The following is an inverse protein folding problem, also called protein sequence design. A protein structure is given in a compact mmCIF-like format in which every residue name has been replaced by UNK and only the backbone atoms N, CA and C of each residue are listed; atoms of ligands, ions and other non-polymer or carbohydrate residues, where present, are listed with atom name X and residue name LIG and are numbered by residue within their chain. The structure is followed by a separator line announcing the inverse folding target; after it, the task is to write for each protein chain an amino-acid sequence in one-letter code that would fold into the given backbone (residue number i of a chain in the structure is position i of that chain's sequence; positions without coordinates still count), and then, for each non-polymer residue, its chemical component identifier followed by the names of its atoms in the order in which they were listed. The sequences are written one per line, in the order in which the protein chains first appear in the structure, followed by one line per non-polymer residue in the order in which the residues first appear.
data_IF_202007520511
#
_entry.id   IF_202007520511
#
_cell.length_a   1.000
_cell.length_b   1.000
_cell.length_c   1.000
_cell.angle_alpha   90.00
_cell.angle_beta   90.00
_cell.angle_gamma   90.00
#
_symmetry.space_group_name_H-M   'P 1'
#
loop_
_entity.id
_entity.type
_entity.pdbx_description
1 polymer ?
#
# COMPACT_ATOMS: atom_id res chain seq x y z
N UNK A 1 -29.18 16.39 5.47
CA UNK A 1 -28.04 15.62 6.55
C UNK A 1 -27.29 15.08 6.18
N UNK A 2 -25.41 16.29 6.39
CA UNK A 2 -24.75 15.98 6.06
C UNK A 2 -23.77 14.77 6.63
N UNK A 3 -23.27 13.82 6.06
CA UNK A 3 -22.42 13.17 6.72
C UNK A 3 -21.65 13.29 7.74
N UNK A 4 -21.57 12.87 9.08
CA UNK A 4 -20.71 13.23 9.81
C UNK A 4 -19.55 12.89 9.41
N UNK A 5 -18.79 13.64 9.29
CA UNK A 5 -17.24 13.66 9.27
C UNK A 5 -16.82 13.05 10.82
N UNK A 6 -16.56 11.32 10.10
CA UNK A 6 -15.54 11.00 11.45
C UNK A 6 -14.17 12.04 11.42
N UNK A 7 -14.15 12.33 12.28
CA UNK A 7 -12.90 13.27 12.69
C UNK A 7 -12.30 12.39 12.63
N UNK A 8 -11.41 12.55 11.46
CA UNK A 8 -10.06 12.01 10.99
C UNK A 8 -9.17 12.29 12.46
N UNK A 9 -8.83 11.29 13.80
CA UNK A 9 -7.66 11.37 14.31
C UNK A 9 -6.71 11.29 13.91
N UNK A 10 -5.74 12.88 14.32
CA UNK A 10 -4.56 13.27 13.17
C UNK A 10 -3.74 11.87 14.02
N UNK A 11 -2.98 11.82 12.38
CA UNK A 11 -2.10 10.73 12.76
C UNK A 11 -1.12 10.63 14.03
N UNK A 12 -0.85 12.11 14.41
CA UNK A 12 0.19 12.62 15.56
C UNK A 12 -0.51 12.02 16.79
N UNK A 13 -1.68 12.13 17.25
CA UNK A 13 -2.45 11.39 18.10
C UNK A 13 -2.42 9.73 17.75
N UNK A 14 -1.90 9.33 17.28
CA UNK A 14 -2.54 7.82 17.22
C UNK A 14 -1.19 6.87 17.11
N UNK A 15 0.08 7.60 16.55
CA UNK A 15 1.43 7.09 16.42
C UNK A 15 2.73 8.36 16.51
N UNK A 16 3.29 7.96 17.18
CA UNK A 16 4.86 8.30 17.69
C UNK A 16 6.08 8.56 16.72
N UNK A 17 6.81 9.57 16.46
CA UNK A 17 7.68 9.41 15.36
C UNK A 17 9.00 9.50 16.33
N UNK A 18 9.46 8.13 16.24
CA UNK A 18 10.68 8.04 17.03
C UNK A 18 11.99 8.48 16.17
N UNK A 19 13.00 9.45 16.51
CA UNK A 19 14.47 9.37 16.12
C UNK A 19 15.32 8.15 15.81
N UNK A 20 15.29 7.12 16.99
CA UNK A 20 15.99 5.88 17.40
C UNK A 20 15.60 5.34 16.01
N UNK A 21 17.24 4.38 15.23
CA UNK A 21 17.04 3.70 14.51
C UNK A 21 16.59 2.55 14.55
N UNK A 22 15.62 1.91 13.06
CA UNK A 22 15.29 0.79 13.23
C UNK A 22 16.02 -0.38 14.28
N UNK A 23 15.31 -1.14 14.81
CA UNK A 23 15.68 -1.79 16.50
C UNK A 23 16.15 -3.03 15.55
N UNK A 24 17.66 -3.46 15.88
CA UNK A 24 18.14 -5.43 15.50
C UNK A 24 17.09 -6.44 15.34
N UNK A 25 17.00 -7.16 14.64
CA UNK A 25 15.65 -8.14 14.65
C UNK A 25 16.21 -9.27 16.13
N UNK A 26 15.56 -8.79 16.88
CA UNK A 26 14.86 -10.11 18.03
C UNK A 26 14.68 -11.57 16.86
N UNK A 27 13.57 -11.39 16.19
CA UNK A 27 12.91 -12.50 15.57
C UNK A 27 13.61 -12.45 14.26
N UNK A 28 14.61 -13.55 13.99
CA UNK A 28 15.21 -14.36 12.66
C UNK A 28 14.71 -15.62 11.75
N UNK A 29 15.22 -15.07 10.82
CA UNK A 29 15.16 -16.08 9.93
C UNK A 29 16.55 -16.29 9.21
N UNK A 30 16.62 -17.36 8.22
CA UNK A 30 18.36 -17.40 7.61
C UNK A 30 18.09 -15.89 6.53
N UNK A 31 17.47 -15.49 6.28
CA UNK A 31 16.82 -14.48 4.96
C UNK A 31 17.13 -12.95 6.05
N UNK A 32 16.73 -13.22 6.92
CA UNK A 32 16.83 -11.55 7.44
C UNK A 32 18.09 -11.07 7.27
N UNK A 33 19.19 -12.10 7.55
CA UNK A 33 20.62 -11.16 7.11
C UNK A 33 21.06 -11.46 6.01
N UNK A 34 20.37 -12.12 4.74
CA UNK A 34 20.31 -11.70 3.13
C UNK A 34 19.84 -10.43 2.93
N UNK A 35 21.36 -9.67 2.16
CA UNK A 35 21.08 -8.33 1.41
C UNK A 35 20.83 -8.99 0.12
N UNK A 36 20.07 -8.51 -0.40
CA UNK A 36 19.16 -8.28 -1.39
C UNK A 36 20.49 -7.57 -2.40
N UNK A 37 20.88 -8.24 -3.32
CA UNK A 37 21.75 -7.93 -4.73
C UNK A 37 20.91 -7.32 -5.81
N UNK A 38 21.26 -6.03 -5.43
CA UNK A 38 21.04 -4.82 -6.86
C UNK A 38 21.94 -4.85 -7.94
N UNK A 39 21.61 -4.51 -9.55
CA UNK A 39 22.13 -4.35 -10.24
C UNK A 39 23.27 -3.20 -9.89
N UNK A 40 24.11 -3.16 -10.78
CA UNK A 40 25.77 -2.29 -10.26
C UNK A 40 25.14 -1.00 -10.81
N UNK A 41 24.25 -0.65 -12.16
CA UNK A 41 24.10 0.22 -12.61
C UNK A 41 22.87 1.34 -11.84
N UNK A 42 22.40 0.69 -11.18
CA UNK A 42 20.86 1.28 -10.54
C UNK A 42 20.96 1.11 -9.00
N UNK A 43 22.18 1.52 -8.33
CA UNK A 43 22.12 1.35 -7.13
C UNK A 43 20.89 2.38 -6.23
N UNK A 44 20.80 1.97 -5.28
CA UNK A 44 19.50 2.85 -4.32
C UNK A 44 20.36 3.74 -3.93
N UNK A 45 20.09 4.83 -3.93
CA UNK A 45 19.67 6.23 -3.33
C UNK A 45 20.22 6.81 -2.00
N UNK A 46 21.32 6.82 -1.05
CA UNK A 46 20.81 6.54 0.21
C UNK A 46 21.17 8.09 0.60
N UNK A 47 21.83 9.14 -0.05
CA UNK A 47 22.12 10.59 0.32
C UNK A 47 21.08 11.80 0.06
N UNK A 48 19.65 11.20 -0.74
CA UNK A 48 18.11 11.82 -0.72
C UNK A 48 17.62 11.89 0.71
N UNK A 49 16.99 12.73 1.02
CA UNK A 49 16.06 12.34 2.54
C UNK A 49 15.17 11.55 2.03
N UNK A 50 14.81 10.77 2.68
CA UNK A 50 13.18 9.93 2.74
C UNK A 50 12.15 11.13 2.81
N UNK A 51 11.99 11.66 4.29
CA UNK A 51 10.97 12.10 4.43
C UNK A 51 10.63 13.11 3.83
N UNK A 52 9.18 13.33 3.87
CA UNK A 52 8.20 13.91 2.44
C UNK A 52 8.42 13.81 1.35
N UNK A 53 9.07 12.66 0.96
CA UNK A 53 9.28 12.00 -0.33
C UNK A 53 7.67 11.25 -1.25
N UNK A 54 6.87 11.04 0.43
CA UNK A 54 5.57 10.39 -0.15
C UNK A 54 4.76 11.21 -1.02
N UNK A 55 3.89 10.44 -2.22
CA UNK A 55 3.15 11.56 -3.07
C UNK A 55 2.24 11.64 -2.29
N UNK A 56 1.72 13.08 -2.45
CA UNK A 56 0.44 13.55 -1.93
C UNK A 56 -0.78 13.35 -2.52
N UNK A 57 -1.63 13.06 -1.98
CA UNK A 57 -2.53 12.27 -2.50
C UNK A 57 -4.04 12.26 -1.78
N UNK A 58 -5.69 12.14 -2.04
CA UNK A 58 -6.36 12.42 -1.54
C UNK A 58 -7.02 11.34 -1.11
N UNK A 59 -6.97 10.56 -2.25
CA UNK A 59 -7.54 9.33 -1.68
C UNK A 59 -6.30 7.84 -3.14
N UNK A 60 -6.11 6.83 -2.28
CA UNK A 60 -5.34 6.18 -3.17
C UNK A 60 -6.61 4.83 -3.59
N UNK A 61 -6.48 4.57 -4.56
CA UNK A 61 -7.88 3.18 -5.54
C UNK A 61 -6.68 1.94 -5.66
N UNK A 62 -6.44 1.17 -5.23
CA UNK A 62 -5.40 -0.11 -5.17
C UNK A 62 -6.33 -0.76 -5.51
N UNK A 63 -6.26 -1.51 -6.78
CA UNK A 63 -6.97 -2.27 -8.33
C UNK A 63 -6.24 -4.01 -8.10
N UNK A 64 -7.03 -4.51 -8.05
CA UNK A 64 -7.03 -6.11 -7.83
C UNK A 64 -6.42 -6.72 -9.56
N UNK A 65 -5.40 -6.81 -9.77
CA UNK A 65 -4.08 -7.39 -11.19
C UNK A 65 -5.08 -8.91 -11.40
N UNK A 66 -5.09 -8.94 -12.15
CA UNK A 66 -5.43 -10.08 -12.76
C UNK A 66 -3.77 -10.97 -13.37
N UNK A 67 -3.00 -10.36 -13.84
CA UNK A 67 -1.92 -10.49 -13.69
C UNK A 67 -1.12 -10.54 -12.67
N UNK A 68 -0.04 -11.46 -12.31
CA UNK A 68 1.03 -11.29 -11.30
C UNK A 68 2.38 -10.23 -11.32
N UNK A 69 2.01 -9.61 -10.45
CA UNK A 69 3.09 -8.44 -10.46
C UNK A 69 4.57 -8.14 -11.13
N UNK A 70 5.21 -9.48 -11.31
CA UNK A 70 6.29 -9.86 -12.17
C UNK A 70 6.26 -9.44 -13.67
N UNK A 71 4.96 -9.23 -14.13
CA UNK A 71 4.22 -9.65 -15.30
C UNK A 71 3.78 -8.07 -15.67
N UNK A 72 4.05 -7.22 -14.95
CA UNK A 72 2.98 -6.09 -15.08
C UNK A 72 4.33 -5.26 -15.78
N UNK A 73 3.67 -4.13 -16.56
CA UNK A 73 4.14 -3.47 -17.45
C UNK A 73 4.78 -2.33 -16.86
N UNK A 74 5.71 -1.64 -17.15
CA UNK A 74 6.07 -0.61 -16.88
C UNK A 74 6.13 0.45 -16.65
N UNK A 75 4.73 0.69 -17.70
CA UNK A 75 3.27 1.72 -17.14
C UNK A 75 1.76 0.69 -17.05
N UNK A 76 1.28 0.64 -15.98
CA UNK A 76 -0.17 -0.35 -15.39
C UNK A 76 -0.84 0.30 -16.20
N UNK A 77 -0.98 1.61 -16.17
CA UNK A 77 -2.94 2.72 -16.53
C UNK A 77 -2.58 1.83 -18.25
N UNK A 78 -1.38 1.64 -19.04
CA UNK A 78 -1.75 1.47 -20.49
C UNK A 78 -1.73 -0.56 -20.41
N UNK A 79 -1.99 -1.30 -19.83
CA UNK A 79 -1.97 -2.65 -19.82
C UNK A 79 -3.64 -2.89 -20.17
N UNK A 80 -4.06 -3.68 -21.69
CA UNK A 80 -5.21 -3.38 -21.98
C UNK A 80 -5.71 -5.05 -21.07
N UNK A 81 -7.21 -4.40 -20.97
CA UNK A 81 -8.12 -5.73 -20.58
C UNK A 81 -7.52 -5.70 -18.86
N UNK A 82 -6.54 -4.37 -18.70
CA UNK A 82 -6.70 -3.99 -17.24
C UNK A 82 -7.67 -3.41 -16.48
N UNK A 83 -8.29 -3.78 -15.79
CA UNK A 83 -9.29 -2.55 -14.66
C UNK A 83 -8.84 -1.12 -15.03
N UNK A 84 -7.34 -1.09 -14.68
CA UNK A 84 -7.03 -0.11 -13.79
C UNK A 84 -6.47 1.21 -15.22
N UNK A 85 -6.53 0.29 -16.74
CA UNK A 85 -6.02 1.08 -17.67
C UNK A 85 -7.79 1.77 -18.05
N UNK A 86 -9.08 1.09 -17.64
CA UNK A 86 -10.23 1.78 -18.08
C UNK A 86 -10.38 3.14 -16.67
N UNK A 87 -10.18 2.93 -15.67
CA UNK A 87 -9.91 4.16 -14.81
C UNK A 87 -8.94 4.88 -14.96
N UNK A 88 -7.22 4.54 -15.50
CA UNK A 88 -7.17 5.14 -16.01
C UNK A 88 -7.42 6.96 -16.84
N UNK A 89 -8.07 6.00 -17.77
CA UNK A 89 -8.70 6.90 -18.57
C UNK A 89 -9.52 7.92 -18.09
N UNK A 90 -10.48 7.76 -17.29
CA UNK A 90 -11.05 8.75 -16.66
C UNK A 90 -10.62 9.68 -15.17
N UNK A 91 -9.17 9.85 -15.38
CA UNK A 91 -9.21 9.91 -14.40
C UNK A 91 -8.51 11.72 -14.40
N UNK A 92 -8.16 12.16 -15.76
CA UNK A 92 -7.97 13.56 -15.85
C UNK A 92 -9.49 14.00 -16.13
N UNK A 93 -10.96 13.73 -16.48
CA UNK A 93 -11.91 14.20 -17.03
C UNK A 93 -12.82 13.96 -15.63
N UNK A 94 -12.73 13.21 -14.63
CA UNK A 94 -13.79 12.89 -13.81
C UNK A 94 -12.85 12.71 -12.21
N UNK A 95 -11.94 13.28 -11.82
CA UNK A 95 -11.33 13.47 -10.86
C UNK A 95 -11.07 14.99 -10.87
N UNK A 96 -11.21 15.57 -9.64
CA UNK A 96 -10.56 16.77 -9.03
C UNK A 96 -8.72 17.12 -8.73
N UNK A 97 -8.52 17.74 -9.87
CA UNK A 97 -7.33 17.95 -9.70
C UNK A 97 -6.52 18.23 -8.22
N UNK A 98 -6.81 19.63 -7.21
CA UNK A 98 -6.92 19.65 -6.16
C UNK A 98 -6.97 18.65 -5.33
N UNK A 99 -7.41 17.79 -5.59
CA UNK A 99 -7.39 16.48 -4.64
C UNK A 99 -7.05 14.87 -5.66
N UNK A 100 -5.79 14.99 -5.42
CA UNK A 100 -4.71 13.94 -6.18
C UNK A 100 -5.56 13.05 -6.00
N UNK A 101 -5.32 11.79 -6.53
CA UNK A 101 -6.04 10.28 -6.68
C UNK A 101 -4.83 9.17 -7.24
N UNK A 102 -4.06 8.67 -6.20
CA UNK A 102 -3.33 7.29 -6.83
C UNK A 102 -4.10 6.10 -6.90
N UNK A 103 -3.70 6.04 -8.29
CA UNK A 103 -4.53 4.13 -9.06
C UNK A 103 -3.14 3.12 -8.57
N UNK A 104 -3.36 2.16 -8.35
CA UNK A 104 -2.11 1.35 -8.56
C UNK A 104 -2.89 -0.11 -8.54
N UNK A 105 -2.05 -0.92 -9.25
CA UNK A 105 -2.65 -2.33 -9.31
C UNK A 105 -2.07 -2.90 -7.72
N UNK A 106 -2.97 -3.59 -7.27
CA UNK A 106 -2.24 -4.83 -6.12
C UNK A 106 -2.66 -6.39 -6.27
N UNK A 107 -1.61 -7.69 -5.76
CA UNK A 107 -1.13 -8.30 -5.92
C UNK A 107 -1.62 -8.76 -4.30
N UNK A 108 -3.11 -8.82 -3.73
CA UNK A 108 -3.26 -9.18 -2.67
C UNK A 108 -3.99 -10.29 -2.04
N UNK A 109 -4.37 -11.16 -1.33
CA UNK A 109 -5.34 -11.90 -1.40
C UNK A 109 -6.73 -11.58 -0.57
N UNK A 110 -8.13 -11.80 -0.96
CA UNK A 110 -9.17 -11.03 -0.28
C UNK A 110 -9.41 -11.55 1.32
N UNK A 111 -10.06 -10.70 1.92
CA UNK A 111 -10.33 -11.67 3.40
C UNK A 111 -11.48 -12.29 2.96
N UNK A 112 -11.78 -13.27 3.81
CA UNK A 112 -12.98 -13.49 4.03
C UNK A 112 -14.43 -13.62 4.07
N UNK A 113 -15.00 -13.87 2.90
CA UNK A 113 -16.43 -13.47 2.13
C UNK A 113 -16.48 -12.07 1.93
N UNK A 114 -15.30 -11.69 1.19
CA UNK A 114 -15.56 -10.89 0.26
C UNK A 114 -14.73 -11.60 -1.26
N UNK A 115 -16.41 -11.11 -1.97
CA UNK A 115 -16.28 -12.13 -3.36
C UNK A 115 -15.58 -10.89 -4.67
N UNK A 116 -14.87 -11.69 -5.08
CA UNK A 116 -13.81 -11.00 -6.34
C UNK A 116 -14.49 -10.12 -6.94
N UNK A 117 -15.66 -10.04 -7.31
CA UNK A 117 -16.54 -8.72 -7.63
C UNK A 117 -15.95 -7.49 -6.99
N UNK A 118 -15.25 -7.76 -5.66
CA UNK A 118 -15.16 -6.36 -4.81
C UNK A 118 -13.41 -6.56 -5.42
N UNK A 119 -13.22 -5.83 -6.02
CA UNK A 119 -11.92 -5.75 -6.70
C UNK A 119 -10.91 -4.31 -6.93
N UNK A 120 -11.71 -3.57 -5.95
CA UNK A 120 -10.93 -2.38 -6.20
C UNK A 120 -11.06 -1.79 -4.52
N UNK A 121 -9.74 -1.52 -3.90
CA UNK A 121 -9.78 -1.23 -2.53
C UNK A 121 -9.23 0.19 -2.30
N UNK A 122 -10.42 1.26 -1.50
CA UNK A 122 -9.63 2.17 -1.24
C UNK A 122 -9.82 2.95 0.18
N UNK A 123 -8.53 3.60 0.04
CA UNK A 123 -7.96 4.22 1.33
C UNK A 123 -8.24 6.13 1.25
N UNK A 124 -8.53 6.32 2.30
CA UNK A 124 -8.08 6.37 3.47
C UNK A 124 -9.50 5.81 4.01
N UNK A 125 -10.96 5.82 3.05
CA UNK A 125 -12.23 5.05 4.10
C UNK A 125 -12.00 3.49 4.06
N UNK A 126 -11.16 3.12 3.94
CA UNK A 126 -10.59 1.39 3.90
C UNK A 126 -12.14 0.40 4.29
N UNK A 127 -12.45 0.59 2.36
CA UNK A 127 -13.66 0.06 1.41
C UNK A 127 -12.99 -0.87 0.06
N UNK A 128 -13.68 -1.92 0.21
CA UNK A 128 -13.92 -2.76 -1.07
C UNK A 128 -14.89 -1.82 -2.03
N UNK A 129 -14.82 -1.57 -3.51
CA UNK A 129 -15.72 -1.33 -4.61
C UNK A 129 -15.96 -2.63 -5.16
N UNK A 130 -17.29 -3.48 -5.55
CA UNK A 130 -17.16 -3.66 -6.75
C UNK A 130 -17.33 -2.69 -8.21
N UNK A 131 -16.46 -2.92 -9.16
CA UNK A 131 -15.79 -2.23 -10.18
C UNK A 131 -15.67 -2.92 -11.53
N UNK A 132 -16.50 -2.54 -12.26
CA UNK A 132 -16.82 -3.45 -13.68
C UNK A 132 -15.96 -2.14 -14.81
N UNK A 133 -15.83 -3.04 -15.84
CA UNK A 133 -15.36 -2.08 -17.09
C UNK A 133 -16.69 -0.55 -17.65
N UNK A 134 -17.45 -1.05 -17.25
CA UNK A 134 -18.65 -0.63 -17.04
C UNK A 134 -18.88 0.73 -16.60
N UNK A 135 -18.71 0.01 -15.07
CA UNK A 135 -18.73 1.39 -13.77
C UNK A 135 -17.51 1.71 -13.68
N UNK A 136 -16.58 1.94 -14.01
CA UNK A 136 -15.28 2.61 -14.05
C UNK A 136 -15.46 3.95 -14.06
N UNK A 137 -16.00 4.67 -14.92
CA UNK A 137 -16.31 6.35 -14.87
C UNK A 137 -17.60 6.29 -13.86
N UNK A 138 -18.62 5.47 -13.61
CA UNK A 138 -18.95 6.34 -11.98
C UNK A 138 -17.90 6.11 -10.45
N UNK A 139 -17.36 4.90 -10.51
CA UNK A 139 -16.44 4.97 -9.39
C UNK A 139 -15.69 5.81 -9.44
N UNK A 140 -14.91 6.66 -10.75
CA UNK A 140 -14.14 7.91 -10.52
C UNK A 140 -15.08 9.29 -9.87
N UNK A 141 -16.14 9.36 -10.61
CA UNK A 141 -17.12 9.87 -10.77
C UNK A 141 -17.69 10.43 -9.06
N UNK A 142 -17.97 8.74 -8.34
CA UNK A 142 -19.07 9.09 -7.08
C UNK A 142 -17.58 8.84 -6.10
N UNK A 143 -17.06 8.14 -6.54
CA UNK A 143 -15.57 7.48 -5.27
C UNK A 143 -14.59 8.63 -5.35
N UNK A 144 -13.85 8.56 -6.47
CA UNK A 144 -12.68 9.64 -6.56
C UNK A 144 -12.73 10.95 -6.74
N UNK A 145 -14.13 11.79 -6.44
CA UNK A 145 -14.24 12.60 -6.71
C UNK A 145 -14.72 13.85 -5.59
N UNK A 146 -14.33 14.69 -5.03
CA UNK A 146 -14.60 14.83 -3.76
C UNK A 146 -16.25 15.63 -3.94
N UNK A 147 -16.21 16.62 -5.14
CA UNK A 147 -17.24 17.14 -5.64
C UNK A 147 -18.36 16.09 -6.61
N UNK A 148 -18.23 14.82 -6.64
CA UNK A 148 -19.19 13.96 -7.55
C UNK A 148 -20.04 13.58 -6.95
N UNK A 149 -21.19 12.90 -7.60
CA UNK A 149 -22.68 12.21 -6.98
C UNK A 149 -22.37 11.63 -5.52
N UNK A 150 -23.24 11.45 -4.78
CA UNK A 150 -23.78 10.28 -3.96
C UNK A 150 -22.96 8.84 -4.62
N UNK A 151 -22.08 8.41 -3.68
CA UNK A 151 -21.66 6.83 -3.86
C UNK A 151 -23.06 6.04 -3.49
N UNK A 152 -23.22 5.36 -4.99
CA UNK A 152 -24.42 4.47 -4.98
C UNK A 152 -23.27 2.66 -5.61
N UNK A 153 -21.87 2.98 -5.77
CA UNK A 153 -21.72 1.60 -5.89
C UNK A 153 -21.78 0.85 -5.05
N UNK A 154 -21.89 -0.66 -5.09
CA UNK A 154 -21.88 -1.73 -4.01
C UNK A 154 -20.55 -1.73 -3.31
N UNK A 155 -20.35 -1.61 -1.66
CA UNK A 155 -18.89 -1.55 -1.22
C UNK A 155 -19.08 -2.73 0.30
N UNK A 156 -18.60 -2.91 0.55
CA UNK A 156 -17.98 -3.51 1.54
C UNK A 156 -17.00 -2.77 2.86
N UNK A 157 -16.67 -2.96 4.16
CA UNK A 157 -15.64 -2.48 4.75
C UNK A 157 -14.16 -3.51 4.72
N UNK A 158 -13.48 -2.98 4.39
CA UNK A 158 -12.08 -3.83 5.08
C UNK A 158 -11.87 -3.52 6.54
N UNK A 159 -12.30 -4.74 7.18
CA UNK A 159 -11.76 -5.43 8.37
C UNK A 159 -10.43 -5.28 9.13
N UNK A 160 -9.57 -5.95 7.90
CA UNK A 160 -8.06 -6.32 8.14
C UNK A 160 -7.20 -4.76 7.62
N UNK A 161 -5.73 -5.16 8.24
CA UNK A 161 -5.16 -4.44 7.99
C UNK A 161 -3.92 -4.40 7.05
N UNK A 162 -3.42 -3.57 6.26
CA UNK A 162 -2.55 -4.27 5.22
C UNK A 162 -1.21 -3.31 4.71
N UNK A 163 -0.43 -4.79 4.49
CA UNK A 163 0.85 -4.54 3.90
C UNK A 163 1.05 -4.40 2.48
N UNK A 164 1.29 -3.37 2.16
CA UNK A 164 1.69 -3.58 0.41
C UNK A 164 3.16 -3.05 0.09
N UNK A 165 3.86 -3.83 -0.63
CA UNK A 165 5.11 -4.11 -0.62
C UNK A 165 5.18 -3.05 -2.62
N UNK A 166 6.15 -2.46 -2.76
CA UNK A 166 6.17 -2.31 -3.80
C UNK A 166 6.74 -3.39 -4.92
N UNK A 167 6.31 -3.80 -6.02
CA UNK A 167 7.13 -5.20 -6.83
C UNK A 167 6.93 -5.34 -8.39
N UNK A 168 7.45 -3.78 -8.72
CA UNK A 168 7.22 -3.24 -9.83
C UNK A 168 8.33 -3.49 -10.22
N UNK A 169 8.36 -5.05 -11.17
CA UNK A 169 10.07 -5.28 -12.25
C UNK A 169 10.12 -4.33 -13.29
N UNK A 170 9.45 -4.06 -13.96
CA UNK A 170 9.38 -3.41 -15.20
C UNK A 170 9.69 -1.88 -15.34
N UNK A 171 9.43 -1.35 -13.67
CA UNK A 171 9.31 -0.27 -13.40
C UNK A 171 10.25 0.23 -12.97
N UNK A 172 11.36 -0.64 -11.92
CA UNK A 172 12.01 -0.34 -11.25
C UNK A 172 12.58 -2.11 -10.79
N UNK A 173 13.69 -2.66 -11.15
CA UNK A 173 13.85 -3.82 -11.32
C UNK A 173 14.56 -4.06 -9.85
N UNK A 174 15.15 -3.29 -8.74
CA UNK A 174 15.43 -3.33 -6.93
C UNK A 174 14.23 -3.72 -6.44
N UNK A 175 12.81 -3.33 -6.89
CA UNK A 175 11.67 -3.19 -6.27
C UNK A 175 10.93 -4.70 -6.50
N UNK A 176 11.19 -4.94 -7.75
CA UNK A 176 10.98 -6.75 -8.23
C UNK A 176 11.70 -7.51 -7.28
N UNK A 177 13.31 -7.39 -7.14
CA UNK A 177 13.93 -8.35 -6.52
C UNK A 177 13.52 -8.35 -5.03
N UNK A 178 13.41 -7.61 -4.29
CA UNK A 178 13.61 -7.39 -3.08
C UNK A 178 12.02 -7.57 -2.07
N UNK A 179 10.95 -7.17 -3.20
CA UNK A 179 9.38 -7.69 -2.58
C UNK A 179 9.71 -8.64 -2.17
N UNK A 180 9.46 -9.73 -2.78
CA UNK A 180 9.34 -11.09 -2.21
C UNK A 180 10.19 -11.85 -1.06
N UNK A 181 11.48 -10.87 -1.06
CA UNK A 181 11.71 -11.22 0.31
C UNK A 181 11.51 -10.80 1.42
N UNK A 182 10.97 -9.52 1.36
CA UNK A 182 9.99 -8.28 2.36
C UNK A 182 9.11 -9.74 2.62
N UNK A 183 8.47 -9.92 2.02
CA UNK A 183 6.97 -10.33 2.02
C UNK A 183 7.27 -11.27 2.81
N UNK A 184 7.64 -12.61 2.61
CA UNK A 184 7.79 -13.60 3.21
C UNK A 184 8.33 -13.25 4.39
N UNK A 185 9.48 -12.49 4.95
CA UNK A 185 9.69 -11.71 5.96
C UNK A 185 8.79 -11.17 7.27
N UNK A 186 7.34 -10.57 6.48
CA UNK A 186 6.56 -10.49 7.07
C UNK A 186 5.70 -10.57 7.11
N UNK A 187 5.16 -11.48 6.50
CA UNK A 187 4.35 -13.21 6.73
C UNK A 187 4.77 -13.88 8.36
N UNK A 188 6.53 -13.81 8.04
CA UNK A 188 6.96 -14.90 9.11
C UNK A 188 7.06 -14.50 10.12
N UNK A 189 7.43 -12.90 10.54
CA UNK A 189 7.01 -12.03 11.79
C UNK A 189 5.69 -11.88 12.41
N UNK A 190 4.79 -11.36 11.47
CA UNK A 190 3.52 -11.42 11.87
C UNK A 190 3.04 -12.56 12.23
N UNK A 191 3.03 -13.90 11.57
CA UNK A 191 2.79 -15.46 12.04
C UNK A 191 3.41 -15.68 13.67
N UNK A 192 4.62 -15.20 13.68
CA UNK A 192 5.23 -15.84 15.19
C UNK A 192 4.70 -14.64 16.36
N UNK A 193 4.20 -14.10 16.14
CA UNK A 193 3.27 -12.89 16.92
C UNK A 193 1.70 -12.92 16.88
N UNK A 194 0.99 -14.05 16.19
CA UNK A 194 -0.62 -14.16 16.34
C UNK A 194 -0.64 -12.95 15.11
N UNK A 195 -0.17 -12.38 14.39
CA UNK A 195 -1.09 -10.77 13.92
C UNK A 195 -1.13 -11.16 12.36
N UNK A 196 -0.68 -12.36 11.96
CA UNK A 196 -0.69 -12.47 10.59
C UNK A 196 -2.45 -12.86 10.17
N UNK A 197 -2.71 -12.21 9.47
CA UNK A 197 -4.18 -12.89 8.40
C UNK A 197 -4.86 -13.90 8.30
N UNK A 198 -5.72 -14.56 9.08
CA UNK A 198 -6.10 -15.72 8.58
C UNK A 198 -7.68 -16.39 9.21
N UNK A 199 -8.33 -17.26 8.98
CA UNK A 199 -9.83 -17.36 9.09
C UNK A 199 -9.95 -17.11 10.37
N UNK A 200 -9.42 -17.49 11.24
CA UNK A 200 -9.20 -17.65 12.99
C UNK A 200 -9.00 -15.91 13.25
N UNK A 201 -8.15 -15.08 12.89
CA UNK A 201 -7.81 -14.12 12.48
C UNK A 201 -8.25 -12.81 11.55
N UNK A 202 -9.19 -12.38 11.58
CA UNK A 202 -9.98 -11.92 10.38
C UNK A 202 -9.52 -10.28 10.06
N UNK A 203 -9.11 -9.85 11.44
CA UNK A 203 -8.54 -8.29 11.88
C UNK A 203 -6.91 -8.41 11.26
N UNK A 204 -6.59 -9.54 11.22
CA UNK A 204 -4.88 -9.64 10.93
C UNK A 204 -4.20 -9.10 9.86
N UNK A 205 -3.02 -8.84 9.90
CA UNK A 205 -2.12 -8.01 8.68
C UNK A 205 -2.23 -8.92 7.36
N UNK A 206 -2.60 -8.67 6.69
CA UNK A 206 -2.41 -9.03 4.84
C UNK A 206 -1.41 -8.58 4.38
N UNK A 207 -0.33 -9.50 3.65
CA UNK A 207 1.11 -8.86 3.09
C UNK A 207 0.39 -9.19 1.37
N UNK A 208 1.14 -8.11 0.79
CA UNK A 208 0.62 -8.21 -0.53
C UNK A 208 1.82 -7.18 -1.43
N UNK A 209 1.48 -7.36 -2.73
CA UNK A 209 2.29 -6.80 -3.75
C UNK A 209 1.63 -5.46 -4.45
N UNK A 210 2.49 -4.20 -4.59
CA UNK A 210 1.83 -3.12 -5.15
C UNK A 210 2.62 -2.83 -6.38
N UNK A 211 2.07 -2.16 -7.52
CA UNK A 211 2.28 -1.36 -8.42
C UNK A 211 3.66 -0.73 -7.96
N UNK A 212 4.14 0.61 -9.14
CA UNK A 212 4.90 1.70 -8.51
C UNK A 212 4.22 2.55 -8.04
N UNK A 213 5.04 3.05 -6.95
CA UNK A 213 4.05 3.83 -6.10
C UNK A 213 4.63 5.41 -5.81
N UNK A 214 5.75 5.66 -6.92
CA UNK A 214 6.43 7.07 -6.95
C UNK A 214 7.85 6.96 -5.75
N UNK A 215 8.88 7.47 -5.95
CA UNK A 215 9.91 7.09 -5.36
C UNK A 215 11.18 5.87 -6.10
N UNK A 216 11.31 6.30 -7.74
CA UNK A 216 12.29 5.24 -7.96
C UNK A 216 13.99 5.71 -7.56
N UNK A 217 13.99 6.70 -6.16
CA UNK A 217 15.37 6.41 -5.37
C UNK A 217 15.67 5.53 -4.07
N UNK A 218 14.43 4.97 -4.08
CA UNK A 218 14.32 4.15 -2.78
C UNK A 218 13.58 2.92 -2.73
N UNK A 219 14.54 1.87 -3.32
CA UNK A 219 13.43 0.66 -3.32
C UNK A 219 13.41 -0.42 -1.64
N UNK A 220 12.41 -0.97 -2.14
CA UNK A 220 12.02 -1.34 -0.21
C UNK A 220 10.80 -0.23 -0.10
N UNK A 221 10.03 -0.38 -0.75
CA UNK A 221 9.09 0.88 -0.56
C UNK A 221 7.90 -0.50 0.68
N UNK A 222 7.30 0.25 1.47
CA UNK A 222 6.73 -0.94 2.48
C UNK A 222 5.54 0.75 2.56
N UNK A 223 4.64 0.03 2.35
CA UNK A 223 3.07 0.73 2.76
C UNK A 223 2.04 0.00 3.55
N UNK A 224 2.12 0.49 4.87
CA UNK A 224 1.27 0.10 6.20
C UNK A 224 0.11 0.93 6.25
N UNK A 225 -1.14 0.11 6.04
CA UNK A 225 -2.53 0.64 6.81
C UNK A 225 -3.53 -0.01 7.83
N UNK A 226 -3.81 0.56 8.21
CA UNK A 226 -4.50 0.21 9.48
C UNK A 226 -5.56 0.25 9.61
N UNK A 227 -6.16 -0.71 10.25
CA UNK A 227 -7.88 -1.00 10.21
C UNK A 227 -8.75 0.82 10.19
N UNK A 228 -8.04 1.68 10.61
CA UNK A 228 -8.89 3.11 10.36
C UNK A 228 -8.61 3.56 8.59
N UNK A 229 -8.01 2.74 8.23
CA UNK A 229 -7.05 3.17 6.81
C UNK A 229 -6.02 4.23 7.16
N UNK A 230 -5.62 4.38 8.21
CA UNK A 230 -4.27 5.59 8.32
C UNK A 230 -2.80 4.68 7.50
N UNK A 231 -2.27 5.72 6.79
CA UNK A 231 -1.28 4.93 6.01
C UNK A 231 0.48 5.61 6.36
N UNK A 232 1.19 4.54 6.26
CA UNK A 232 3.01 4.79 6.78
C UNK A 232 3.57 4.23 5.70
N UNK A 233 4.19 4.93 5.36
CA UNK A 233 4.88 4.76 4.28
C UNK A 233 6.73 4.63 4.23
N UNK A 234 7.08 3.57 3.99
CA UNK A 234 8.55 3.55 4.52
C UNK A 234 9.51 2.66 3.11
N UNK A 235 10.52 3.82 3.13
CA UNK A 235 11.61 3.15 2.05
C UNK A 235 12.63 2.77 2.30
N UNK A 236 13.61 2.24 1.68
CA UNK A 236 14.92 1.62 1.95
C UNK A 236 14.59 0.27 2.93
N UNK A 237 13.52 -0.37 2.92
CA UNK A 237 13.20 -1.30 3.33
C UNK A 237 14.03 -2.70 2.97
N UNK A 238 14.53 -3.49 4.44
CA UNK A 238 15.18 -4.64 4.15
C UNK A 238 14.61 -5.51 5.03
N UNK A 239 14.57 -6.82 4.68
CA UNK A 239 14.64 -8.24 5.49
C UNK A 239 15.27 -7.39 6.92
N UNK A 240 16.10 -7.33 7.53
CA UNK A 240 16.49 -6.64 8.80
C UNK A 240 15.81 -5.91 9.26
N UNK A 241 14.92 -4.85 8.26
CA UNK A 241 14.38 -3.73 9.31
C UNK A 241 12.60 -4.48 9.52
N UNK A 242 12.46 -5.86 8.99
CA UNK A 242 10.75 -6.16 9.10
C UNK A 242 10.54 -6.30 10.56
N UNK A 243 11.63 -6.97 11.13
CA UNK A 243 10.54 -7.23 12.75
C UNK A 243 10.91 -5.97 13.44
N UNK A 244 11.82 -5.28 13.15
CA UNK A 244 12.06 -3.50 13.50
C UNK A 244 10.45 -3.03 13.30
N UNK A 245 9.88 -3.19 11.61
CA UNK A 245 8.69 -2.46 11.75
C UNK A 245 7.25 -2.97 11.76
N UNK A 246 7.27 -4.43 12.17
CA UNK A 246 6.34 -5.17 13.02
C UNK A 246 6.06 -4.94 14.21
N UNK A 247 7.16 -4.92 15.53
CA UNK A 247 7.35 -4.14 16.26
C UNK A 247 7.00 -2.84 16.89
N UNK A 248 8.46 -1.82 16.50
CA UNK A 248 7.81 -0.51 16.59
C UNK A 248 6.48 0.06 15.99
N UNK A 249 6.19 -0.48 14.60
CA UNK A 249 5.21 0.69 13.68
C UNK A 249 3.41 -0.28 13.92
N UNK A 250 3.51 -1.34 14.03
CA UNK A 250 2.14 -2.29 14.27
C UNK A 250 1.66 -2.60 15.57
N UNK A 251 2.91 -2.81 16.77
CA UNK A 251 2.49 -2.74 17.50
C UNK A 251 2.52 -2.25 18.69
N UNK A 252 3.48 -1.55 18.43
CA UNK A 252 4.19 0.24 19.52
C UNK A 252 3.45 1.43 18.92
N UNK A 253 2.90 1.68 17.42
CA UNK A 253 2.34 2.45 17.16
C UNK A 253 3.36 3.55 16.84
N UNK A 254 4.47 3.18 16.72
CA UNK A 254 5.25 3.94 16.57
C UNK A 254 6.07 4.01 15.13
N UNK A 255 6.75 5.39 14.70
CA UNK A 255 7.22 5.62 13.30
C UNK A 255 8.36 5.29 13.43
N UNK A 256 9.51 4.85 12.45
CA UNK A 256 10.79 4.44 12.47
C UNK A 256 11.46 6.20 11.57
N UNK A 257 11.62 6.83 12.03
CA UNK A 257 12.25 8.59 11.22
C UNK A 257 13.26 7.73 9.61
N UNK A 258 13.68 7.14 10.48
CA UNK A 258 14.94 6.81 9.49
C UNK A 258 14.60 6.36 8.33
N UNK A 259 13.62 5.45 8.04
CA UNK A 259 12.96 4.75 7.08
C UNK A 259 11.49 5.58 6.09
N UNK A 260 10.95 6.47 6.85
CA UNK A 260 9.69 7.03 7.00
C UNK A 260 9.81 8.04 5.87
N UNK A 261 8.73 7.67 5.17
CA UNK A 261 8.66 8.75 3.57
C UNK A 261 7.73 9.80 3.83
N UNK A 262 6.25 9.45 4.37
CA UNK A 262 5.67 10.27 4.89
C UNK A 262 4.00 9.06 5.01
N UNK A 263 2.94 10.10 5.57
CA UNK A 263 1.94 9.35 5.47
C UNK A 263 0.58 10.10 4.79
N UNK A 264 -0.73 9.90 5.17
CA UNK A 264 -2.00 10.65 4.70
C UNK A 264 -2.15 11.36 6.21
N UNK A 265 -2.64 12.66 5.51
CA UNK A 265 -3.29 13.72 6.62
C UNK A 265 -4.49 13.73 6.42
#
# INVERSE_FOLDING_TARGET
MRPTLRRLVALSERYKLIDTPCPAPLITTPKTHCECQFPADSPINHDKPLYGTKAAMWKHAFVHSTVSAPHWKSKVEMMPTELISSLSGFKRSDTDPSYPVGLSNIQLDRPEGVSEKYNVVVFPENKYYAVTEETSQKFMREVLNPNGPPVSLPSVPNTSRVILICGHVQRDIRCGLIAPMLREEFEFNLAKRGLLYSKDNTEGVRVGIVSHIGGHAYAGNVLYYDEEGLTVWYGRCENRHVDGIVEQTIVKKNIIKELFRGQYN
#
